data_IF_770214897277
#
_entry.id   IF_770214897277
#
_cell.length_a   1.000
_cell.length_b   1.000
_cell.length_c   1.000
_cell.angle_alpha   90.00
_cell.angle_beta   90.00
_cell.angle_gamma   90.00
#
_symmetry.space_group_name_H-M   'P 1'
#
loop_
_entity.id
_entity.type
_entity.pdbx_description
1 polymer ?
#
# COMPACT_ATOMS: atom_id res chain seq x y z
N UNK A 1 -7.67 13.59 14.67
CA UNK A 1 -8.32 13.82 13.49
C UNK A 1 -8.28 12.54 12.41
N UNK A 2 -9.62 12.56 12.48
CA UNK A 2 -10.24 11.51 11.48
C UNK A 2 -10.08 11.87 9.81
N UNK A 3 -9.32 11.42 9.03
CA UNK A 3 -9.24 11.59 7.96
C UNK A 3 -10.14 11.13 7.11
N UNK A 4 -11.24 11.91 6.96
CA UNK A 4 -12.70 11.32 6.21
C UNK A 4 -12.12 11.64 4.67
N UNK A 5 -12.30 10.65 3.69
CA UNK A 5 -12.02 10.41 2.34
C UNK A 5 -13.79 11.51 2.05
N UNK A 6 -13.54 12.58 1.38
CA UNK A 6 -14.80 13.39 1.36
C UNK A 6 -15.09 12.92 -0.23
N UNK A 7 -15.98 11.90 -1.04
CA UNK A 7 -16.49 11.79 -2.03
C UNK A 7 -17.79 12.58 -2.63
N UNK A 8 -17.86 12.99 -3.34
CA UNK A 8 -19.27 13.65 -3.59
C UNK A 8 -20.13 12.58 -4.46
N UNK A 9 -21.04 12.55 -3.32
CA UNK A 9 -22.49 11.43 -3.63
C UNK A 9 -22.64 11.38 -5.43
N UNK A 10 -22.29 10.27 -5.93
CA UNK A 10 -22.86 10.40 -7.25
C UNK A 10 -24.69 10.79 -7.59
N UNK A 11 -24.45 10.91 -8.64
CA UNK A 11 -25.97 11.54 -9.26
C UNK A 11 -26.77 10.35 -9.36
N UNK A 12 -27.93 10.13 -9.32
CA UNK A 12 -28.62 9.07 -9.38
C UNK A 12 -29.68 8.93 -10.40
N UNK A 13 -29.69 10.42 -10.64
CA UNK A 13 -31.13 10.35 -11.73
C UNK A 13 -31.52 9.31 -12.96
N UNK A 14 -30.14 8.77 -13.25
CA UNK A 14 -29.82 8.22 -15.22
C UNK A 14 -29.53 6.95 -14.92
N UNK A 15 -29.72 6.03 -13.39
CA UNK A 15 -29.25 5.03 -13.71
C UNK A 15 -29.86 3.86 -14.14
N UNK A 16 -29.55 2.72 -14.95
CA UNK A 16 -30.44 1.45 -15.73
C UNK A 16 -30.99 1.08 -14.42
N UNK A 17 -32.33 0.82 -14.12
CA UNK A 17 -33.03 0.20 -13.92
C UNK A 17 -32.60 -1.94 -13.82
N UNK A 18 -31.97 -2.42 -12.43
CA UNK A 18 -31.22 -3.76 -13.05
C UNK A 18 -32.74 -4.58 -13.46
N UNK A 19 -33.33 -5.44 -14.27
CA UNK A 19 -33.92 -5.85 -14.89
C UNK A 19 -34.09 -7.36 -13.76
N UNK A 20 -33.26 -8.00 -13.61
CA UNK A 20 -33.04 -9.46 -12.61
C UNK A 20 -32.79 -9.00 -11.55
N UNK A 21 -32.87 -9.79 -10.39
CA UNK A 21 -31.98 -10.34 -9.29
C UNK A 21 -30.52 -10.35 -9.56
N UNK A 22 -30.19 -11.20 -10.68
CA UNK A 22 -28.50 -11.35 -10.93
C UNK A 22 -28.05 -10.38 -10.83
N UNK A 23 -28.46 -8.94 -11.87
CA UNK A 23 -28.54 -8.05 -12.77
C UNK A 23 -27.57 -7.15 -11.72
N UNK A 24 -28.69 -7.01 -10.89
CA UNK A 24 -28.77 -6.21 -9.37
C UNK A 24 -27.18 -6.14 -8.97
N UNK A 25 -27.23 -7.50 -8.46
CA UNK A 25 -26.22 -8.08 -7.73
C UNK A 25 -24.75 -7.75 -7.97
N UNK A 26 -24.55 -7.99 -9.56
CA UNK A 26 -23.59 -7.36 -10.35
C UNK A 26 -23.35 -6.14 -10.82
N UNK A 27 -24.53 -5.53 -10.88
CA UNK A 27 -24.38 -3.98 -10.83
C UNK A 27 -23.78 -3.01 -9.33
N UNK A 28 -23.94 -3.65 -8.32
CA UNK A 28 -23.80 -3.88 -6.99
C UNK A 28 -22.41 -3.38 -6.66
N UNK A 29 -21.78 -5.12 -7.29
CA UNK A 29 -20.41 -5.40 -7.56
C UNK A 29 -19.43 -4.41 -7.93
N UNK A 30 -19.75 -3.66 -9.18
CA UNK A 30 -19.15 -2.97 -10.41
C UNK A 30 -19.35 -1.93 -9.74
N UNK A 31 -20.29 -1.00 -9.21
CA UNK A 31 -20.43 0.07 -8.26
C UNK A 31 -19.20 0.42 -7.49
N UNK A 32 -19.08 -1.11 -6.20
CA UNK A 32 -18.43 -1.01 -5.73
C UNK A 32 -16.94 -1.05 -5.80
N UNK A 33 -16.38 -1.89 -7.42
CA UNK A 33 -15.23 -2.09 -7.51
C UNK A 33 -14.76 -0.36 -8.23
N UNK A 34 -15.82 -0.08 -8.80
CA UNK A 34 -15.25 1.59 -9.11
C UNK A 34 -15.06 2.54 -8.03
N UNK A 35 -15.82 2.46 -7.07
CA UNK A 35 -15.51 3.26 -5.89
C UNK A 35 -14.47 3.02 -4.63
N UNK A 36 -14.21 1.43 -5.20
CA UNK A 36 -12.81 1.10 -4.29
C UNK A 36 -11.51 1.44 -5.33
N UNK A 37 -11.60 1.62 -6.39
CA UNK A 37 -10.46 1.89 -7.11
C UNK A 37 -10.39 3.52 -7.35
N UNK A 38 -11.38 4.46 -6.98
CA UNK A 38 -11.10 6.01 -6.67
C UNK A 38 -10.62 6.02 -5.20
N UNK A 39 -11.12 5.18 -4.61
CA UNK A 39 -10.50 5.43 -3.37
C UNK A 39 -9.29 5.44 -3.02
N UNK A 40 -8.44 4.58 -3.38
CA UNK A 40 -7.28 3.78 -3.65
C UNK A 40 -6.63 4.90 -4.92
N UNK A 41 -7.19 5.68 -5.70
CA UNK A 41 -6.15 6.12 -6.55
C UNK A 41 -6.25 7.85 -5.51
N UNK A 42 -7.40 8.48 -4.73
CA UNK A 42 -7.34 9.28 -3.44
C UNK A 42 -6.33 9.26 -2.53
N UNK A 43 -6.06 7.88 -2.03
CA UNK A 43 -4.98 7.52 -0.74
C UNK A 43 -3.70 8.18 -1.27
N UNK A 44 -3.62 7.27 -2.63
CA UNK A 44 -1.91 7.57 -3.38
C UNK A 44 -1.52 9.53 -4.04
N UNK A 45 -2.58 9.99 -3.87
CA UNK A 45 -2.48 11.23 -4.50
C UNK A 45 -2.48 12.32 -3.19
N UNK A 46 -3.05 11.52 -2.60
CA UNK A 46 -2.81 12.59 -1.06
C UNK A 46 -0.82 12.37 -0.52
N UNK A 47 -1.16 10.94 -0.70
CA UNK A 47 0.38 10.66 -0.50
C UNK A 47 1.75 11.41 -1.10
N UNK A 48 0.69 11.45 -3.17
CA UNK A 48 1.91 12.01 -3.42
C UNK A 48 1.44 13.78 -3.76
N UNK A 49 0.64 14.36 -2.84
CA UNK A 49 0.66 15.70 -2.63
C UNK A 49 1.45 15.68 -1.15
N UNK A 50 1.50 15.00 -0.41
CA UNK A 50 2.20 15.18 0.93
C UNK A 50 3.77 15.07 0.58
N UNK A 51 4.46 14.55 -0.32
CA UNK A 51 5.83 14.12 -1.10
C UNK A 51 5.71 16.04 -1.75
N UNK A 52 4.93 16.36 -2.25
CA UNK A 52 5.24 17.57 -3.42
C UNK A 52 5.62 18.45 -2.27
N UNK A 53 4.42 18.82 -1.12
CA UNK A 53 5.04 19.94 -0.16
C UNK A 53 6.62 19.68 0.72
N UNK A 54 7.04 18.44 0.74
CA UNK A 54 8.36 18.71 1.05
C UNK A 54 8.94 18.76 0.62
N UNK A 55 9.13 18.73 -0.97
CA UNK A 55 9.74 19.38 -1.89
C UNK A 55 9.72 20.61 -2.09
N UNK A 56 8.60 21.46 -1.86
CA UNK A 56 8.64 22.74 -2.05
C UNK A 56 8.94 23.38 -0.82
N UNK A 57 8.67 22.65 0.67
CA UNK A 57 9.30 23.50 1.97
C UNK A 57 10.68 23.32 2.11
N UNK A 58 10.98 22.26 1.41
CA UNK A 58 12.86 22.47 1.19
C UNK A 58 13.29 23.51 1.03
N UNK A 59 14.27 24.31 1.95
CA UNK A 59 14.45 25.52 1.63
C UNK A 59 15.42 25.09 0.13
N UNK A 60 15.41 26.16 -0.72
CA UNK A 60 15.81 26.28 -2.04
C UNK A 60 17.46 25.95 -1.64
N UNK A 61 18.16 24.31 -2.25
CA UNK A 61 19.23 24.28 -2.11
C UNK A 61 20.14 24.94 -1.60
N UNK A 62 20.67 25.29 -0.49
CA UNK A 62 21.98 25.93 -0.39
C UNK A 62 23.06 25.22 -1.38
N UNK A 63 23.36 26.17 -2.43
CA UNK A 63 24.72 25.73 -3.83
C UNK A 63 25.06 25.14 -2.92
N UNK A 64 25.16 24.12 -2.97
CA UNK A 64 27.05 23.73 -2.89
C UNK A 64 27.60 24.47 -4.02
N UNK A 65 27.62 25.98 -3.82
CA UNK A 65 28.71 26.92 -4.56
C UNK A 65 29.91 25.93 -4.40
N UNK A 66 29.76 25.20 -5.74
CA UNK A 66 31.47 24.30 -5.79
C UNK A 66 32.17 25.54 -6.17
N UNK A 67 32.02 26.50 -6.04
CA UNK A 67 33.37 27.98 -5.91
C UNK A 67 34.65 26.90 -5.73
N UNK A 68 34.91 26.87 -7.20
CA UNK A 68 36.09 26.04 -7.41
C UNK A 68 37.35 26.93 -7.10
N UNK A 69 37.46 26.86 -6.20
CA UNK A 69 39.52 27.67 -5.28
C UNK A 69 39.28 26.70 -4.09
N UNK A 70 40.05 25.29 -4.06
CA UNK A 70 40.99 25.03 -3.04
C UNK A 70 41.31 23.49 -3.58
N UNK A 71 41.99 23.30 -4.32
CA UNK A 71 42.60 22.01 -4.91
C UNK A 71 43.61 21.95 -4.05
N UNK A 72 43.56 21.72 -2.52
CA UNK A 72 44.39 21.04 -1.83
C UNK A 72 44.20 19.37 -2.03
N UNK A 73 44.96 18.66 -2.59
CA UNK A 73 45.28 17.60 -3.05
C UNK A 73 45.02 16.87 -1.48
N UNK A 74 44.30 15.77 -1.77
CA UNK A 74 43.91 14.59 -0.76
C UNK A 74 45.32 14.45 -0.63
N UNK A 75 46.18 14.38 0.49
CA UNK A 75 47.42 13.94 1.10
C UNK A 75 46.99 12.06 0.86
N UNK A 76 47.51 11.43 -0.15
CA UNK A 76 47.23 10.26 -0.85
C UNK A 76 48.12 9.28 0.41
N UNK A 77 48.99 9.73 0.55
CA UNK A 77 50.12 8.91 1.86
C UNK A 77 49.78 7.96 2.87
N UNK A 78 48.83 8.41 3.50
CA UNK A 78 47.75 7.65 4.45
C UNK A 78 47.45 6.38 3.89
N UNK A 79 46.80 6.50 2.68
CA UNK A 79 45.87 5.81 1.89
C UNK A 79 47.35 4.67 1.21
N UNK A 80 47.88 4.89 0.68
CA UNK A 80 48.69 4.75 -0.20
C UNK A 80 49.88 3.36 1.58
N UNK A 81 50.01 4.08 1.91
CA UNK A 81 50.86 3.42 3.37
C UNK A 81 49.64 2.26 3.94
N UNK A 82 48.62 2.60 4.07
CA UNK A 82 47.50 1.37 4.59
C UNK A 82 47.19 0.41 3.40
N UNK A 83 47.20 1.07 1.95
CA UNK A 83 47.04 -0.30 1.19
C UNK A 83 48.21 -1.37 0.87
N UNK A 84 49.68 -1.13 1.07
CA UNK A 84 51.14 -0.95 1.05
C UNK A 84 51.05 -1.98 2.59
N UNK A 85 50.11 -1.87 3.47
CA UNK A 85 50.37 -2.34 4.74
C UNK A 85 50.39 -4.11 4.44
N UNK A 86 51.37 -4.92 4.93
CA UNK A 86 51.19 -6.36 5.09
C UNK A 86 50.05 -7.12 5.47
N UNK A 87 49.19 -8.11 5.28
CA UNK A 87 48.18 -8.88 5.39
C UNK A 87 48.28 -9.40 7.60
N UNK A 88 47.43 -8.82 7.74
CA UNK A 88 47.73 -9.04 9.69
C UNK A 88 46.62 -10.17 9.53
N UNK A 89 46.91 -11.55 9.94
CA UNK A 89 45.70 -12.63 10.28
C UNK A 89 44.87 -11.83 11.78
N UNK A 90 43.66 -11.82 11.70
CA UNK A 90 42.64 -10.75 12.24
C UNK A 90 42.76 -9.92 12.05
N UNK A 91 43.43 -8.72 11.09
CA UNK A 91 42.90 -7.62 10.88
C UNK A 91 41.60 -7.56 10.39
N UNK A 92 40.99 -8.41 10.51
CA UNK A 92 39.44 -8.75 9.38
C UNK A 92 38.57 -7.61 9.84
N UNK A 93 37.54 -7.56 8.52
CA UNK A 93 36.78 -6.48 8.66
C UNK A 93 36.05 -6.15 10.00
N UNK A 94 36.37 -5.61 10.78
CA UNK A 94 35.54 -4.94 11.99
C UNK A 94 33.95 -5.47 12.28
N UNK A 95 33.52 -5.20 11.01
CA UNK A 95 31.86 -5.55 10.80
C UNK A 95 31.80 -7.31 10.71
N UNK A 96 32.79 -7.82 10.48
CA UNK A 96 32.91 -9.53 10.17
C UNK A 96 33.00 -10.38 11.69
N UNK A 97 32.94 -9.80 12.99
CA UNK A 97 33.86 -10.52 13.83
C UNK A 97 32.89 -11.91 13.98
N UNK A 98 32.98 -12.75 13.80
CA UNK A 98 32.39 -14.06 14.21
C UNK A 98 31.77 -14.66 15.42
N UNK A 99 30.56 -14.02 15.93
CA UNK A 99 30.41 -14.61 17.14
C UNK A 99 29.56 -13.79 18.28
N UNK A 100 29.46 -12.26 17.70
CA UNK A 100 28.87 -11.09 18.53
C UNK A 100 27.36 -11.32 18.46
N UNK A 101 26.58 -12.02 19.72
CA UNK A 101 25.43 -11.89 19.75
C UNK A 101 25.05 -10.09 19.40
N UNK A 102 23.87 -9.63 19.15
CA UNK A 102 23.75 -8.71 18.99
C UNK A 102 24.22 -7.33 19.98
N UNK A 103 25.35 -6.96 19.88
CA UNK A 103 25.97 -5.97 21.05
C UNK A 103 24.45 -5.12 20.99
N UNK A 104 24.59 -4.98 22.07
CA UNK A 104 23.53 -3.86 22.78
C UNK A 104 24.33 -2.70 21.93
N UNK A 105 23.52 -2.36 21.37
CA UNK A 105 23.45 -0.72 20.67
C UNK A 105 24.27 0.25 21.71
N UNK A 106 24.80 0.72 21.90
CA UNK A 106 25.52 2.18 22.84
C UNK A 106 24.20 2.97 22.89
N UNK A 107 23.72 3.19 23.99
CA UNK A 107 22.28 4.01 24.31
C UNK A 107 22.84 5.42 23.64
N UNK A 108 23.99 5.70 23.40
CA UNK A 108 24.33 7.13 22.60
C UNK A 108 24.16 7.02 21.03
N UNK A 109 23.95 5.82 20.68
CA UNK A 109 23.80 5.19 19.12
C UNK A 109 22.20 5.61 19.07
N UNK A 110 22.08 6.94 18.61
CA UNK A 110 20.55 7.19 18.42
C UNK A 110 20.40 6.54 16.24
N UNK A 111 19.88 5.57 15.90
CA UNK A 111 19.54 5.40 14.87
C UNK A 111 19.06 6.43 13.95
N UNK A 112 19.42 6.50 13.08
CA UNK A 112 19.29 8.18 12.17
C UNK A 112 17.69 7.67 11.86
N UNK A 113 17.14 9.47 12.05
CA UNK A 113 15.38 8.97 11.93
C UNK A 113 15.31 9.20 10.32
N UNK A 114 14.23 7.67 10.11
CA UNK A 114 13.29 7.40 8.91
C UNK A 114 13.61 8.88 8.13
N UNK A 115 13.58 8.85 6.53
CA UNK A 115 13.94 9.65 5.57
C UNK A 115 12.42 10.32 5.47
N UNK A 116 11.75 11.23 5.60
CA UNK A 116 10.72 11.67 5.44
C UNK A 116 9.90 11.65 4.20
N UNK A 117 10.70 11.34 3.30
CA UNK A 117 9.90 11.01 2.20
C UNK A 117 9.40 9.18 2.25
N UNK A 118 10.36 8.26 3.20
CA UNK A 118 9.93 6.82 3.33
C UNK A 118 9.07 6.88 4.49
N UNK A 119 8.84 8.00 5.58
CA UNK A 119 7.49 7.66 6.27
C UNK A 119 6.14 8.21 5.37
N UNK A 120 6.26 9.39 4.48
CA UNK A 120 4.91 9.35 3.52
C UNK A 120 4.48 8.16 2.90
N UNK A 121 5.74 7.37 2.18
CA UNK A 121 5.16 5.86 1.66
C UNK A 121 4.79 5.29 2.26
N UNK A 122 5.40 4.91 3.35
CA UNK A 122 4.87 3.85 4.41
C UNK A 122 3.12 4.69 4.84
N UNK A 123 3.35 5.24 4.99
CA UNK A 123 2.11 6.42 5.95
C UNK A 123 0.78 5.38 4.39
N UNK A 124 1.21 5.49 3.27
CA UNK A 124 0.33 5.56 2.15
C UNK A 124 0.14 4.05 1.87
N UNK A 125 1.07 3.62 2.42
CA UNK A 125 0.87 1.79 2.02
C UNK A 125 -0.14 1.33 3.09
N UNK A 126 0.03 1.74 4.36
CA UNK A 126 -0.63 1.64 5.67
C UNK A 126 -2.18 1.89 5.63
N UNK A 127 -2.42 3.05 4.77
CA UNK A 127 -3.77 2.98 4.59
C UNK A 127 -4.42 2.62 3.44
N UNK A 128 -3.69 1.90 1.97
CA UNK A 128 -4.37 1.22 1.05
C UNK A 128 -4.42 -0.10 1.59
N UNK A 129 -3.61 -0.78 2.53
CA UNK A 129 -3.51 -2.08 3.50
C UNK A 129 -4.83 -1.95 4.41
N UNK A 130 -4.87 -1.34 4.84
CA UNK A 130 -6.21 -1.15 5.85
C UNK A 130 -7.48 -0.85 5.08
N UNK A 131 -7.72 -0.14 3.95
CA UNK A 131 -8.80 -0.07 3.63
C UNK A 131 -9.00 -1.63 2.40
N UNK A 132 -8.21 -1.89 1.67
CA UNK A 132 -8.80 -3.04 1.09
C UNK A 132 -8.94 -4.35 1.65
N UNK A 133 -8.09 -4.34 3.57
CA UNK A 133 -8.78 -5.08 4.07
C UNK A 133 -10.49 -5.41 4.14
N UNK A 134 -10.86 -3.81 4.33
CA UNK A 134 -12.33 -3.59 4.31
C UNK A 134 -13.23 -3.92 2.95
N UNK A 135 -12.78 -3.33 1.80
CA UNK A 135 -12.92 -3.37 0.78
C UNK A 135 -13.35 -5.01 0.16
N UNK A 136 -12.26 -5.48 0.42
CA UNK A 136 -12.50 -6.91 0.18
C UNK A 136 -13.33 -7.47 0.73
N UNK A 137 -14.00 -7.55 2.18
CA UNK A 137 -14.81 -8.20 3.16
C UNK A 137 -16.13 -8.01 2.54
N UNK A 138 -16.48 -6.87 2.37
CA UNK A 138 -17.67 -6.67 1.04
C UNK A 138 -17.86 -6.72 -0.13
N UNK A 139 -17.32 -6.96 -0.86
CA UNK A 139 -16.51 -7.66 -2.28
C UNK A 139 -17.21 -9.11 -2.35
N UNK A 140 -16.28 -9.68 -1.39
CA UNK A 140 -16.75 -11.41 -1.24
C UNK A 140 -17.88 -11.84 -0.75
N UNK A 141 -18.69 -10.23 0.19
CA UNK A 141 -20.25 -10.72 0.43
C UNK A 141 -20.97 -10.70 -0.97
N UNK A 142 -21.14 -9.95 -1.41
CA UNK A 142 -22.00 -10.01 -2.75
C UNK A 142 -21.62 -10.78 -3.80
N UNK A 143 -19.90 -11.11 -3.93
CA UNK A 143 -19.80 -12.35 -4.55
C UNK A 143 -20.36 -13.81 -4.77
N UNK A 144 -19.95 -13.82 -3.14
CA UNK A 144 -20.87 -15.31 -2.58
C UNK A 144 -22.64 -15.04 -2.75
N UNK A 145 -23.26 -14.15 -2.63
CA UNK A 145 -24.50 -13.98 -2.98
C UNK A 145 -24.72 -13.92 -4.29
N UNK A 146 -24.27 -13.61 -5.46
CA UNK A 146 -23.54 -13.99 -6.82
C UNK A 146 -23.95 -15.63 -6.87
N UNK A 147 -22.86 -16.43 -6.46
CA UNK A 147 -22.74 -17.58 -6.13
C UNK A 147 -24.03 -18.70 -5.85
N UNK A 148 -24.45 -18.29 -5.11
CA UNK A 148 -25.74 -18.73 -4.51
C UNK A 148 -26.51 -18.87 -5.26
N UNK A 149 -26.56 -17.29 -5.92
CA UNK A 149 -27.74 -17.01 -6.92
C UNK A 149 -28.06 -18.24 -7.81
N UNK A 150 -26.75 -18.22 -8.50
CA UNK A 150 -26.37 -19.01 -10.10
C UNK A 150 -26.74 -20.85 -9.20
N UNK A 151 -26.29 -21.07 -8.41
CA UNK A 151 -26.30 -22.44 -8.16
C UNK A 151 -27.96 -22.73 -7.54
N UNK A 152 -28.37 -21.68 -6.93
CA UNK A 152 -30.18 -22.19 -6.74
C UNK A 152 -30.96 -22.27 -8.32
N UNK A 153 -30.17 -21.67 -9.32
CA UNK A 153 -31.08 -21.57 -10.52
C UNK A 153 -30.98 -22.80 -11.32
N UNK A 154 -29.72 -23.34 -10.56
CA UNK A 154 -29.39 -24.83 -11.79
C UNK A 154 -29.49 -25.52 -11.02
N UNK A 155 -30.45 -25.69 -9.76
CA UNK A 155 -31.11 -26.87 -9.10
C UNK A 155 -32.59 -26.89 -8.94
N UNK A 156 -33.61 -25.52 -9.85
CA UNK A 156 -34.49 -25.78 -10.14
C UNK A 156 -35.26 -26.33 -11.03
N UNK A 157 -34.60 -27.16 -12.08
CA UNK A 157 -35.58 -27.89 -13.29
C UNK A 157 -35.33 -29.30 -12.78
N UNK A 158 -35.19 -30.16 -11.30
CA UNK A 158 -35.50 -31.25 -11.37
C UNK A 158 -35.93 -31.38 -10.06
N UNK A 159 -37.54 -31.50 -9.94
CA UNK A 159 -38.21 -32.23 -9.00
C UNK A 159 -39.11 -31.89 -7.79
N UNK A 160 -39.88 -30.97 -7.48
CA UNK A 160 -40.77 -31.27 -6.66
C UNK A 160 -42.02 -31.47 -6.99
N UNK A 161 -42.83 -32.23 -7.77
CA UNK A 161 -44.24 -32.84 -7.79
C UNK A 161 -44.32 -32.44 -6.25
N UNK A 162 -45.45 -31.68 -5.38
CA UNK A 162 -45.66 -31.54 -4.32
C UNK A 162 -47.04 -32.71 -4.25
N UNK A 163 -47.17 -34.21 -3.99
CA UNK A 163 -47.53 -34.77 -3.60
C UNK A 163 -49.03 -34.56 -2.92
N UNK A 164 -49.32 -33.39 -2.31
CA UNK A 164 -50.20 -33.26 -0.90
C UNK A 164 -51.60 -32.60 -2.12
N UNK A 165 -51.54 -32.14 -3.45
CA UNK A 165 -52.56 -31.53 -4.17
C UNK A 165 -53.80 -32.95 -4.51
N UNK A 166 -54.40 -33.35 -3.46
CA UNK A 166 -55.60 -33.95 -4.03
C UNK A 166 -56.48 -33.09 -4.73
N UNK A 167 -57.04 -33.58 -5.81
CA UNK A 167 -58.26 -32.83 -6.54
C UNK A 167 -59.33 -33.14 -5.69
N UNK A 168 -60.23 -32.19 -5.11
CA UNK A 168 -61.70 -32.17 -4.46
C UNK A 168 -62.21 -31.75 -5.43
N UNK A 169 -63.41 -32.58 -5.98
CA UNK A 169 -64.75 -32.53 -6.72
C UNK A 169 -64.95 -31.48 -7.58
#
# INVERSE_FOLDING_TARGET
MQNHIFRPIPNFENLPEPGNREERVKLIIANLEEHHEGVRASILEEGRRKLQSLHNDAPPSAGMDIDSTCILQPDHTQLIANLSAPYVEGSGDPCALPGLLPQQLDPHMRQAPVPPVLAIAQEATQQLEAYDKHAKETRDYYAKALERMRASSGAQTEGTRDPRRMPTG
#
